data_IF_554915026073
#
_entry.id   IF_554915026073
#
_cell.length_a   1.000
_cell.length_b   1.000
_cell.length_c   1.000
_cell.angle_alpha   90.00
_cell.angle_beta   90.00
_cell.angle_gamma   90.00
#
_symmetry.space_group_name_H-M   'P 1'
#
loop_
_entity.id
_entity.type
_entity.pdbx_description
1 polymer ?
#
# COMPACT_ATOMS: atom_id res chain seq x y z
N UNK A 1 -34.17 -60.14 -26.24
CA UNK A 1 -33.11 -58.86 -26.51
C UNK A 1 -33.77 -57.98 -25.88
N UNK A 2 -33.00 -57.33 -24.59
CA UNK A 2 -31.46 -57.57 -24.29
C UNK A 2 -31.40 -55.88 -24.73
N UNK A 3 -31.30 -55.06 -23.06
CA UNK A 3 -30.52 -54.42 -22.99
C UNK A 3 -30.70 -53.42 -21.59
N UNK A 4 -29.61 -54.19 -20.51
CA UNK A 4 -29.53 -54.00 -19.32
C UNK A 4 -29.27 -52.92 -18.40
N UNK A 5 -29.74 -51.93 -18.11
CA UNK A 5 -29.34 -51.13 -17.62
C UNK A 5 -28.04 -50.89 -16.02
N UNK A 6 -26.61 -50.60 -16.12
CA UNK A 6 -25.93 -50.81 -15.64
C UNK A 6 -25.88 -49.52 -14.72
N UNK A 7 -26.20 -49.99 -13.69
CA UNK A 7 -26.37 -48.72 -12.21
C UNK A 7 -24.71 -48.80 -11.60
N UNK A 8 -23.94 -47.92 -11.77
CA UNK A 8 -22.89 -47.78 -11.25
C UNK A 8 -22.66 -47.12 -10.07
N UNK A 9 -22.94 -47.83 -8.64
CA UNK A 9 -22.81 -47.16 -7.29
C UNK A 9 -21.28 -47.30 -7.06
N UNK A 10 -20.62 -46.01 -7.29
CA UNK A 10 -19.50 -45.97 -6.41
C UNK A 10 -19.59 -45.18 -5.55
N UNK A 11 -19.59 -46.23 -4.34
CA UNK A 11 -20.03 -45.50 -2.61
C UNK A 11 -18.17 -44.90 -2.49
N UNK A 12 -18.40 -43.76 -1.90
CA UNK A 12 -17.75 -43.02 -1.05
C UNK A 12 -17.39 -43.56 0.17
N UNK A 13 -15.94 -43.97 0.27
CA UNK A 13 -15.41 -43.77 1.67
C UNK A 13 -14.11 -43.84 1.86
N UNK A 14 -13.87 -42.79 2.84
CA UNK A 14 -11.95 -41.92 3.16
C UNK A 14 -11.19 -42.94 3.22
N UNK A 15 -9.77 -42.10 3.05
CA UNK A 15 -8.60 -42.40 3.88
C UNK A 15 -7.64 -41.49 3.90
N UNK A 16 -7.73 -40.36 4.73
CA UNK A 16 -6.79 -39.21 5.01
C UNK A 16 -5.38 -39.96 5.04
N UNK A 17 -4.32 -39.19 4.43
CA UNK A 17 -3.07 -39.20 4.62
C UNK A 17 -2.47 -38.92 3.35
N UNK A 18 -1.39 -37.78 3.00
CA UNK A 18 -0.62 -37.18 3.76
C UNK A 18 -0.34 -35.74 3.25
N UNK A 19 -0.25 -35.04 4.66
CA UNK A 19 0.42 -33.81 3.71
C UNK A 19 1.86 -33.37 3.57
N UNK A 20 2.15 -33.55 1.92
CA UNK A 20 3.46 -33.46 1.45
C UNK A 20 3.56 -31.34 1.78
N UNK A 21 3.86 -30.96 3.09
CA UNK A 21 4.04 -29.83 3.64
C UNK A 21 5.55 -29.27 2.61
N UNK A 22 5.22 -28.38 1.48
CA UNK A 22 6.08 -27.43 1.60
C UNK A 22 6.08 -26.16 1.97
N UNK A 23 6.25 -26.36 3.26
CA UNK A 23 6.10 -25.08 4.43
C UNK A 23 6.76 -24.45 3.69
N UNK A 24 7.01 -23.26 2.97
CA UNK A 24 7.32 -21.78 3.07
C UNK A 24 7.08 -21.22 4.34
N UNK A 25 7.91 -21.55 5.51
CA UNK A 25 8.03 -21.11 6.55
C UNK A 25 7.70 -19.93 7.05
N UNK A 26 6.64 -19.40 7.06
CA UNK A 26 6.37 -17.92 7.74
C UNK A 26 5.14 -18.50 9.19
N UNK A 27 6.90 -18.56 10.00
CA UNK A 27 6.11 -19.02 11.32
C UNK A 27 4.90 -17.74 11.77
N UNK A 28 4.34 -18.14 12.33
CA UNK A 28 3.13 -17.65 13.24
C UNK A 28 3.46 -16.81 14.13
N UNK A 29 4.46 -16.25 14.23
CA UNK A 29 5.26 -15.81 15.34
C UNK A 29 6.12 -14.58 15.26
N UNK A 30 6.50 -14.54 13.91
CA UNK A 30 7.97 -13.40 13.52
C UNK A 30 6.94 -12.16 13.24
N UNK A 31 6.03 -11.51 12.99
CA UNK A 31 5.84 -10.80 12.97
C UNK A 31 6.36 -8.86 13.55
N UNK A 32 6.76 -9.66 15.02
CA UNK A 32 7.28 -8.95 15.84
C UNK A 32 8.79 -8.20 15.38
N UNK A 33 9.26 -9.38 14.60
CA UNK A 33 11.01 -8.42 14.59
C UNK A 33 11.32 -7.96 13.00
N UNK A 34 10.31 -7.54 12.49
CA UNK A 34 9.95 -6.86 11.18
C UNK A 34 9.27 -5.20 11.05
N UNK A 35 10.12 -4.78 11.67
CA UNK A 35 9.12 -3.17 12.23
C UNK A 35 8.75 -2.81 10.52
N UNK A 36 7.76 -3.09 10.11
CA UNK A 36 7.23 -3.18 9.16
C UNK A 36 5.70 -3.25 9.04
N UNK A 37 4.71 -2.12 9.41
CA UNK A 37 3.30 -2.94 8.94
C UNK A 37 2.97 -2.79 7.22
N UNK A 38 3.17 -4.18 7.01
CA UNK A 38 2.83 -4.60 5.33
C UNK A 38 1.30 -4.78 5.41
N UNK A 39 0.84 -3.56 4.96
CA UNK A 39 -0.78 -3.16 4.72
C UNK A 39 -0.48 -4.30 3.44
N UNK A 40 -0.98 -5.64 3.23
CA UNK A 40 -1.04 -6.96 2.18
C UNK A 40 -2.22 -6.04 1.47
N UNK A 41 -2.75 -6.28 -0.06
CA UNK A 41 -3.33 -5.98 -0.79
C UNK A 41 -4.54 -7.26 -0.57
N UNK A 42 -5.43 -7.31 -0.69
CA UNK A 42 -6.80 -8.04 -0.79
C UNK A 42 -6.50 -9.30 -1.54
N UNK A 43 -6.23 -8.40 -3.54
CA UNK A 43 -6.02 -9.52 -4.35
C UNK A 43 -4.50 -9.24 -5.13
N UNK A 44 -3.75 -9.85 -5.34
CA UNK A 44 -3.04 -9.77 -6.18
C UNK A 44 -3.33 -9.34 -7.87
N UNK A 45 -2.19 -8.78 -8.47
CA UNK A 45 -2.36 -8.58 -9.82
C UNK A 45 -2.53 -9.64 -10.45
N UNK A 46 -1.71 -10.79 -10.21
CA UNK A 46 -2.13 -11.74 -10.99
C UNK A 46 -3.05 -12.45 -10.43
N UNK A 47 -4.21 -12.21 -9.49
CA UNK A 47 -5.49 -13.07 -9.53
C UNK A 47 -6.70 -11.79 -10.25
N UNK A 48 -5.96 -10.51 -10.51
CA UNK A 48 -7.14 -9.53 -11.22
C UNK A 48 -6.58 -10.08 -13.10
N UNK A 49 -5.54 -10.24 -13.28
CA UNK A 49 -5.30 -10.55 -14.94
C UNK A 49 -6.07 -11.97 -15.13
N UNK A 50 -5.97 -12.89 -13.92
CA UNK A 50 -6.67 -14.33 -14.55
C UNK A 50 -8.50 -14.18 -14.53
N UNK A 51 -9.09 -13.15 -13.31
CA UNK A 51 -10.15 -13.09 -13.78
C UNK A 51 -10.56 -12.61 -15.18
N UNK A 52 -9.39 -11.58 -15.89
CA UNK A 52 -9.96 -10.81 -17.03
C UNK A 52 -10.01 -12.01 -17.83
N UNK A 53 -8.85 -12.30 -18.21
CA UNK A 53 -9.16 -13.43 -19.00
C UNK A 53 -9.92 -14.33 -18.74
N UNK A 54 -10.22 -14.91 -17.78
CA UNK A 54 -11.66 -15.66 -17.43
C UNK A 54 -12.75 -15.03 -17.97
N UNK A 55 -13.12 -13.69 -18.19
CA UNK A 55 -14.18 -12.92 -18.86
C UNK A 55 -14.16 -12.65 -19.97
N UNK A 56 -12.51 -12.58 -20.87
CA UNK A 56 -12.65 -12.48 -22.16
C UNK A 56 -12.25 -13.65 -22.94
N UNK A 57 -12.40 -14.92 -22.25
CA UNK A 57 -12.80 -16.40 -22.54
C UNK A 57 -14.18 -16.72 -22.55
N UNK A 58 -15.38 -15.62 -21.80
CA UNK A 58 -16.94 -15.20 -22.09
C UNK A 58 -17.55 -15.99 -20.75
N UNK A 59 -16.96 -16.41 -19.72
CA UNK A 59 -17.65 -16.43 -18.34
C UNK A 59 -18.31 -15.35 -17.99
N UNK A 60 -19.28 -15.08 -17.16
CA UNK A 60 -19.98 -14.21 -16.49
C UNK A 60 -19.05 -14.20 -15.37
N UNK A 61 -19.47 -12.67 -14.53
CA UNK A 61 -18.71 -12.11 -13.62
C UNK A 61 -18.64 -13.31 -12.31
N UNK A 62 -20.10 -13.67 -12.38
CA UNK A 62 -20.87 -14.37 -10.93
C UNK A 62 -19.82 -15.82 -10.78
N UNK A 63 -19.56 -16.63 -11.69
CA UNK A 63 -18.66 -17.51 -12.28
C UNK A 63 -17.74 -17.55 -11.53
N UNK A 64 -16.66 -16.43 -12.29
CA UNK A 64 -15.47 -15.82 -11.37
C UNK A 64 -15.11 -15.81 -10.30
N UNK A 65 -16.45 -14.89 -9.93
CA UNK A 65 -15.78 -14.51 -8.73
C UNK A 65 -15.74 -16.16 -7.52
N UNK A 66 -17.07 -16.49 -8.04
CA UNK A 66 -16.56 -18.41 -7.22
C UNK A 66 -15.39 -18.87 -7.52
N UNK A 67 -15.05 -19.05 -8.58
CA UNK A 67 -13.95 -19.56 -9.13
C UNK A 67 -12.80 -19.26 -8.15
N UNK A 68 -12.67 -17.94 -8.45
CA UNK A 68 -11.50 -17.25 -7.63
C UNK A 68 -11.49 -16.86 -5.69
N UNK A 69 -12.89 -16.98 -5.61
CA UNK A 69 -13.07 -16.70 -4.00
C UNK A 69 -12.74 -15.12 -3.86
N UNK A 70 -13.55 -14.33 -4.95
CA UNK A 70 -13.94 -13.09 -5.09
C UNK A 70 -15.46 -12.88 -4.06
N UNK A 71 -15.61 -11.88 -3.09
CA UNK A 71 -16.95 -11.84 -2.56
C UNK A 71 -18.11 -11.35 -3.15
N UNK A 72 -17.62 -10.34 -4.41
CA UNK A 72 -18.39 -9.15 -5.07
C UNK A 72 -18.15 -9.14 -6.43
N UNK A 73 -19.10 -9.13 -7.42
CA UNK A 73 -18.87 -9.17 -8.70
C UNK A 73 -18.69 -7.89 -9.00
N UNK A 74 -18.91 -6.85 -8.82
CA UNK A 74 -18.28 -5.33 -9.14
C UNK A 74 -17.14 -5.44 -8.82
N UNK A 75 -16.61 -6.13 -8.24
CA UNK A 75 -14.75 -5.67 -8.26
C UNK A 75 -14.40 -6.37 -9.40
N UNK A 76 -15.16 -7.86 -9.96
CA UNK A 76 -14.45 -7.79 -11.49
C UNK A 76 -14.59 -7.06 -12.47
N UNK A 77 -16.12 -6.26 -12.37
CA UNK A 77 -16.39 -5.51 -13.90
C UNK A 77 -15.53 -4.41 -13.53
N UNK A 78 -15.42 -3.81 -12.15
CA UNK A 78 -14.20 -2.73 -12.17
C UNK A 78 -13.01 -2.92 -12.65
N UNK A 79 -12.11 -3.88 -12.24
CA UNK A 79 -11.28 -4.03 -13.11
C UNK A 79 -11.43 -4.57 -14.34
N UNK A 80 -12.14 -5.04 -15.43
CA UNK A 80 -12.25 -4.70 -16.45
C UNK A 80 -11.88 -3.49 -17.08
N UNK A 81 -13.31 -2.96 -16.32
CA UNK A 81 -13.41 -1.24 -16.73
C UNK A 81 -11.95 -0.75 -16.40
N UNK A 82 -11.13 -0.73 -15.43
CA UNK A 82 -9.81 -0.58 -15.31
C UNK A 82 -8.89 -0.99 -16.70
N UNK A 83 -8.38 -2.11 -16.54
CA UNK A 83 -7.99 -3.00 -17.66
C UNK A 83 -8.32 -1.94 -19.34
N UNK A 84 -9.77 -2.07 -19.53
CA UNK A 84 -10.28 -0.90 -20.92
C UNK A 84 -9.50 0.41 -20.94
N UNK A 85 -9.58 1.13 -19.67
CA UNK A 85 -9.13 2.46 -19.57
C UNK A 85 -7.46 2.50 -19.96
N UNK A 86 -7.17 1.78 -18.99
CA UNK A 86 -5.34 2.30 -18.52
C UNK A 86 -4.71 0.61 -18.82
N UNK A 87 -5.36 -0.47 -18.98
CA UNK A 87 -4.26 -1.57 -18.90
C UNK A 87 -3.86 -1.91 -17.72
N UNK A 88 -2.95 -2.74 -17.96
CA UNK A 88 -2.10 -3.16 -16.51
C UNK A 88 -2.16 -2.25 -15.22
N UNK A 89 -1.93 -1.22 -15.96
CA UNK A 89 -1.58 -0.29 -15.00
C UNK A 89 -2.35 0.59 -13.91
N UNK A 90 -3.86 0.23 -14.68
CA UNK A 90 -5.06 0.48 -14.09
C UNK A 90 -5.62 -0.27 -12.78
N UNK A 91 -4.85 -1.93 -12.72
CA UNK A 91 -4.68 -2.59 -12.36
C UNK A 91 -4.07 -2.81 -11.04
N UNK A 92 -2.69 -1.91 -11.01
CA UNK A 92 -2.20 -1.86 -10.31
C UNK A 92 -2.14 -0.96 -9.08
N UNK A 93 -1.84 -1.34 -7.54
CA UNK A 93 -2.50 -0.33 -6.72
C UNK A 93 -1.41 0.94 -6.79
N UNK A 94 -1.66 2.29 -6.65
CA UNK A 94 -0.57 3.48 -6.81
C UNK A 94 -0.60 3.43 -5.55
N UNK A 95 0.67 2.58 -4.72
CA UNK A 95 1.05 3.04 -3.90
C UNK A 95 1.83 4.89 -3.48
N UNK A 96 1.61 5.62 -4.76
CA UNK A 96 2.17 7.09 -4.87
C UNK A 96 0.43 7.66 -4.04
N UNK A 97 0.58 8.28 -2.92
CA UNK A 97 -0.39 9.02 -2.55
C UNK A 97 0.16 10.22 -3.25
N UNK A 98 -0.89 11.32 -4.52
CA UNK A 98 -0.53 12.17 -4.67
C UNK A 98 -0.01 13.57 -3.67
N UNK A 99 1.50 13.69 -4.08
CA UNK A 99 1.96 15.02 -3.43
C UNK A 99 1.94 16.12 -3.49
N UNK A 100 1.10 17.30 -3.27
CA UNK A 100 0.78 18.46 -3.14
C UNK A 100 1.63 19.52 -2.59
N UNK A 101 2.30 20.70 -3.07
CA UNK A 101 2.94 21.34 -2.80
C UNK A 101 1.77 22.20 -1.67
N UNK A 102 2.75 23.51 -0.61
CA UNK A 102 1.87 24.24 -0.04
C UNK A 102 1.03 25.31 -1.11
N UNK A 103 2.33 25.52 -1.57
CA UNK A 103 2.01 26.57 -2.94
C UNK A 103 0.73 26.55 -3.51
N UNK A 104 0.96 24.91 -4.27
CA UNK A 104 -0.56 24.57 -5.54
C UNK A 104 -1.61 24.63 -4.37
N UNK A 105 -1.73 24.30 -2.90
CA UNK A 105 -2.97 23.97 -2.19
C UNK A 105 -3.39 25.39 -2.15
N UNK A 106 -2.34 26.58 -1.30
CA UNK A 106 -2.65 27.80 -1.62
C UNK A 106 -3.60 28.36 -2.98
N UNK A 107 -2.99 28.21 -3.79
CA UNK A 107 -3.64 28.51 -5.32
C UNK A 107 -5.15 28.03 -5.09
N UNK A 108 -5.40 26.98 -4.82
CA UNK A 108 -6.56 26.16 -4.36
C UNK A 108 -7.64 26.56 -3.82
N UNK A 109 -6.91 27.25 -2.58
CA UNK A 109 -7.94 28.00 -1.69
C UNK A 109 -8.47 29.64 -2.54
N UNK A 110 -7.45 30.36 -3.07
CA UNK A 110 -7.35 31.49 -2.96
C UNK A 110 -8.25 31.44 -4.65
N UNK A 111 -8.03 30.70 -5.40
CA UNK A 111 -9.44 29.96 -6.35
C UNK A 111 -11.10 29.89 -6.10
N UNK A 112 -11.06 29.13 -4.99
CA UNK A 112 -12.07 28.71 -4.56
C UNK A 112 -12.89 29.92 -3.75
N UNK A 113 -12.50 30.68 -2.66
CA UNK A 113 -12.52 32.13 -2.70
C UNK A 113 -13.15 33.22 -3.35
N UNK A 114 -12.65 33.31 -4.47
CA UNK A 114 -12.40 34.51 -5.38
C UNK A 114 -13.49 34.12 -6.15
N UNK A 115 -13.48 32.90 -6.38
CA UNK A 115 -15.22 32.46 -7.52
C UNK A 115 -16.22 32.14 -6.67
N UNK A 116 -16.03 31.70 -5.32
CA UNK A 116 -17.41 31.73 -4.77
C UNK A 116 -17.64 29.99 -5.00
N UNK A 117 -16.66 29.41 -5.42
CA UNK A 117 -16.91 27.65 -6.18
C UNK A 117 -17.64 26.54 -5.30
N UNK A 118 -17.90 25.77 -5.27
CA UNK A 118 -18.26 24.90 -4.42
C UNK A 118 -17.02 23.67 -4.48
N UNK A 119 -16.44 22.86 -3.34
CA UNK A 119 -15.86 21.62 -3.28
C UNK A 119 -15.34 20.83 -4.27
N UNK A 120 -17.10 20.08 -5.18
CA UNK A 120 -16.17 19.82 -6.39
C UNK A 120 -15.97 20.26 -7.38
N UNK A 121 -16.76 21.17 -7.14
CA UNK A 121 -16.14 22.00 -9.00
C UNK A 121 -14.43 22.32 -8.77
N UNK A 122 -14.35 22.89 -7.56
CA UNK A 122 -12.75 23.61 -7.37
C UNK A 122 -12.09 22.13 -7.56
N UNK A 123 -12.42 21.24 -7.06
CA UNK A 123 -11.54 20.07 -7.25
C UNK A 123 -11.31 19.17 -8.50
N UNK A 124 -12.72 19.00 -9.60
CA UNK A 124 -12.88 19.14 -10.97
C UNK A 124 -11.73 20.02 -11.81
N UNK A 125 -11.78 21.51 -11.21
CA UNK A 125 -10.76 22.24 -11.72
C UNK A 125 -10.00 22.23 -11.86
N UNK A 126 -8.82 21.87 -11.01
CA UNK A 126 -7.72 21.52 -10.32
C UNK A 126 -7.25 20.00 -10.21
N UNK A 127 -7.80 19.22 -11.50
CA UNK A 127 -7.57 17.60 -11.69
C UNK A 127 -7.51 16.56 -10.13
N UNK A 128 -8.29 17.14 -9.01
CA UNK A 128 -7.97 16.77 -7.49
C UNK A 128 -8.90 15.52 -7.55
N UNK A 129 -8.88 14.52 -7.57
CA UNK A 129 -9.35 13.24 -7.55
C UNK A 129 -10.46 12.89 -6.18
N UNK A 130 -10.62 13.94 -5.80
CA UNK A 130 -11.03 13.92 -3.87
C UNK A 130 -11.82 15.35 -3.69
N UNK A 131 -13.00 15.45 -4.11
CA UNK A 131 -13.47 17.16 -3.02
C UNK A 131 -13.11 16.97 -1.72
N UNK A 132 -13.03 16.36 -1.28
CA UNK A 132 -12.80 15.94 0.70
C UNK A 132 -11.00 16.70 1.20
N UNK A 133 -10.39 16.67 0.03
CA UNK A 133 -8.70 17.30 -0.14
C UNK A 133 -8.95 18.34 -0.10
N UNK A 134 -10.49 19.34 -1.31
CA UNK A 134 -10.00 20.81 -0.81
C UNK A 134 -10.71 21.05 0.57
N UNK A 135 -11.62 20.51 0.76
CA UNK A 135 -11.70 21.14 1.92
C UNK A 135 -11.21 21.18 2.82
N UNK A 136 -10.43 19.21 3.28
CA UNK A 136 -9.42 19.54 4.58
C UNK A 136 -8.26 20.44 4.33
N UNK A 137 -7.81 21.00 3.25
CA UNK A 137 -7.04 22.17 3.19
C UNK A 137 -7.49 23.48 3.68
N UNK A 138 -8.63 23.55 2.94
CA UNK A 138 -9.42 24.84 3.27
C UNK A 138 -9.61 25.18 4.95
N UNK A 139 -10.32 24.07 5.91
CA UNK A 139 -10.25 23.99 7.28
C UNK A 139 -8.53 23.78 7.71
N UNK A 140 -7.71 22.91 7.19
CA UNK A 140 -6.25 23.72 8.33
C UNK A 140 -5.93 25.37 7.72
N UNK A 141 -6.31 25.68 6.64
CA UNK A 141 -5.62 26.79 6.60
C UNK A 141 -6.48 28.12 7.12
N UNK A 142 -7.77 27.55 7.61
CA UNK A 142 -8.87 28.74 8.45
C UNK A 142 -8.28 28.65 10.25
N UNK A 143 -8.41 27.38 10.53
CA UNK A 143 -7.04 27.09 11.96
C UNK A 143 -5.88 27.39 12.09
N UNK A 144 -5.05 27.17 10.74
CA UNK A 144 -3.56 27.63 11.35
C UNK A 144 -3.03 28.48 10.32
N UNK A 145 -3.88 29.14 9.34
CA UNK A 145 -2.90 29.62 8.00
C UNK A 145 -2.51 29.14 6.78
N UNK A 146 -1.40 29.49 6.15
CA UNK A 146 -0.21 28.69 5.44
C UNK A 146 0.74 27.93 5.75
N UNK A 147 0.90 27.92 7.37
CA UNK A 147 1.43 26.64 7.80
C UNK A 147 0.47 25.24 7.95
N UNK A 148 -0.77 25.33 8.33
CA UNK A 148 -1.61 24.26 8.33
C UNK A 148 -1.52 23.74 6.97
N UNK A 149 -1.12 24.29 5.51
CA UNK A 149 -0.49 23.50 4.24
C UNK A 149 0.60 23.09 4.02
N UNK A 150 1.08 23.12 5.06
CA UNK A 150 2.98 22.49 4.77
C UNK A 150 2.68 20.77 4.38
N UNK A 151 3.21 19.90 4.36
CA UNK A 151 3.32 18.84 3.98
C UNK A 151 4.01 17.94 5.45
N UNK A 152 3.40 17.13 6.16
CA UNK A 152 3.16 16.86 7.63
C UNK A 152 3.77 15.81 7.31
N UNK A 153 3.68 14.57 5.68
CA UNK A 153 3.93 13.35 5.57
C UNK A 153 5.61 12.92 6.43
N UNK A 154 6.21 14.15 6.24
CA UNK A 154 7.67 13.79 7.33
C UNK A 154 7.70 13.47 8.39
N UNK A 155 7.35 12.75 9.03
CA UNK A 155 7.49 12.51 10.52
C UNK A 155 9.35 13.12 10.48
N UNK A 156 9.42 14.29 10.62
CA UNK A 156 11.06 14.38 11.51
C UNK A 156 11.39 13.59 12.39
N UNK A 157 12.12 12.91 12.05
CA UNK A 157 12.51 11.69 13.41
C UNK A 157 13.75 13.21 14.04
N UNK A 158 13.36 12.77 14.89
CA UNK A 158 13.84 14.25 16.33
C UNK A 158 14.78 12.86 16.76
N UNK A 159 15.01 12.07 16.37
CA UNK A 159 16.06 10.75 16.88
C UNK A 159 17.24 11.29 16.17
N UNK A 160 18.41 11.46 17.14
CA UNK A 160 20.10 11.32 16.66
C UNK A 160 20.61 12.32 16.06
N UNK A 161 20.54 13.59 16.47
CA UNK A 161 21.51 14.99 16.00
C UNK A 161 22.44 14.73 17.04
N UNK A 162 22.10 14.52 18.30
CA UNK A 162 22.81 15.00 19.74
C UNK A 162 24.15 13.93 19.75
N UNK A 163 23.64 12.42 19.56
CA UNK A 163 24.34 11.44 19.41
C UNK A 163 25.50 11.01 18.52
N UNK A 164 25.59 11.86 17.85
CA UNK A 164 27.15 11.93 16.75
C UNK A 164 27.66 12.83 17.63
N UNK A 165 27.59 13.92 18.25
CA UNK A 165 28.69 14.69 18.85
C UNK A 165 29.56 13.88 19.67
N UNK A 166 28.54 13.06 20.68
CA UNK A 166 29.07 12.55 22.09
C UNK A 166 30.20 11.50 20.99
N UNK A 167 29.73 10.55 20.60
CA UNK A 167 30.27 9.34 20.24
C UNK A 167 31.92 9.59 19.82
N UNK A 168 31.96 11.09 18.70
CA UNK A 168 33.09 11.61 18.49
C UNK A 168 34.18 12.13 19.28
N UNK A 169 33.59 12.82 20.63
CA UNK A 169 34.56 13.48 21.52
C UNK A 169 35.04 12.05 22.34
N UNK A 170 34.24 11.10 22.45
CA UNK A 170 35.05 9.82 23.10
C UNK A 170 36.05 9.38 21.82
N UNK A 171 35.47 8.60 21.21
CA UNK A 171 36.95 8.23 20.48
C UNK A 171 37.50 9.16 20.47
N UNK A 172 37.87 10.49 20.17
CA UNK A 172 39.15 11.33 20.44
C UNK A 172 39.80 11.16 21.69
N UNK A 173 38.73 11.18 22.93
CA UNK A 173 39.58 10.85 23.68
C UNK A 173 40.11 9.88 24.87
N UNK A 174 39.88 8.65 23.70
CA UNK A 174 40.57 7.22 23.93
C UNK A 174 41.67 7.77 22.99
N UNK A 175 41.95 7.84 21.92
CA UNK A 175 43.27 8.09 20.86
C UNK A 175 44.33 9.10 21.44
N UNK A 176 43.81 10.12 22.16
CA UNK A 176 44.71 10.78 23.08
C UNK A 176 45.15 10.06 24.14
N UNK A 177 44.89 9.26 24.78
CA UNK A 177 45.09 8.51 25.77
C UNK A 177 46.14 7.25 25.50
N UNK A 178 45.89 6.36 24.64
CA UNK A 178 46.37 5.28 23.71
C UNK A 178 47.37 5.52 23.37
N UNK A 179 48.02 6.85 22.64
CA UNK A 179 49.21 7.77 22.56
C UNK A 179 50.55 8.32 23.63
N UNK A 180 49.36 8.66 24.43
CA UNK A 180 50.38 9.06 25.74
C UNK A 180 50.96 7.77 26.44
N UNK A 181 49.94 6.72 26.79
CA UNK A 181 50.66 5.28 27.05
C UNK A 181 51.92 4.68 26.29
N UNK A 182 51.83 5.23 25.17
CA UNK A 182 52.84 4.51 23.90
C UNK A 182 54.28 5.42 23.99
N UNK A 183 54.24 7.02 24.19
CA UNK A 183 55.23 7.73 24.66
C UNK A 183 55.81 6.61 26.29
N UNK A 184 55.18 6.67 27.19
CA UNK A 184 55.61 6.58 28.28
C UNK A 184 56.78 4.79 28.16
N UNK A 185 56.20 4.02 27.21
CA UNK A 185 56.56 2.47 27.17
C UNK A 185 58.48 2.94 26.20
N UNK A 186 58.31 4.11 25.84
CA UNK A 186 59.88 4.13 25.02
C UNK A 186 60.62 4.76 25.89
N UNK A 187 60.60 5.41 27.14
CA UNK A 187 62.13 5.54 28.27
C UNK A 187 61.88 4.68 28.77
#
# INVERSE_FOLDING_TARGET
>A
MGRRYIRYNYRITFKTKRAFQLESEVHPLNWRQLGGCFSMAKYTIDQKLEAISMYKSGKGSTTICHQLGISQEATILRWKYLYETSGIDGLQRSNKLPSYTSSFKMEVITWLVKNGASFPVTARHFDIPNEGTVWQWKRRYDVHGFDGLADRRKRVSNMSKDNKKLRRNDDQKKLDSDDKIKQLERD
#
